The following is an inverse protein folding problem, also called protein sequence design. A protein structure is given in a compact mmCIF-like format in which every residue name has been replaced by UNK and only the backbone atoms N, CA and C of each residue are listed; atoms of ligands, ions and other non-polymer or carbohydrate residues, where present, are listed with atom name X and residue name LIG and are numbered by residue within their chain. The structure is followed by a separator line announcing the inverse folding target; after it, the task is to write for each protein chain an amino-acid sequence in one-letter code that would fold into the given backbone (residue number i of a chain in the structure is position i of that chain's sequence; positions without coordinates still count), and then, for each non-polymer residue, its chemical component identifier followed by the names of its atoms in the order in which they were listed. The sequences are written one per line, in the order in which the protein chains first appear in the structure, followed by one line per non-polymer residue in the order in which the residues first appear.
data_IF_519862709906
#
_entry.id   IF_519862709906
#
_cell.length_a   1.000
_cell.length_b   1.000
_cell.length_c   1.000
_cell.angle_alpha   90.00
_cell.angle_beta   90.00
_cell.angle_gamma   90.00
#
_symmetry.space_group_name_H-M   'P 1'
#
loop_
_entity.id
_entity.type
_entity.pdbx_description
1 polymer ?
#
# COMPACT_ATOMS: atom_id res chain seq x y z
N UNK A 1 17.25 -9.26 -31.45
CA UNK A 1 16.06 -9.26 -31.69
C UNK A 1 15.27 -8.55 -30.60
N UNK A 2 15.78 -7.40 -30.01
CA UNK A 2 14.82 -6.58 -29.04
C UNK A 2 13.19 -6.98 -28.66
N UNK A 3 12.89 -6.92 -27.78
CA UNK A 3 11.37 -6.88 -27.65
C UNK A 3 10.78 -6.29 -28.28
N UNK A 4 9.75 -5.66 -29.25
CA UNK A 4 8.77 -5.18 -29.77
C UNK A 4 7.77 -4.56 -28.72
N UNK A 5 8.34 -3.70 -27.65
CA UNK A 5 7.33 -3.15 -27.04
C UNK A 5 6.21 -2.59 -27.72
N UNK A 6 4.92 -3.92 -26.80
CA UNK A 6 3.21 -3.62 -28.20
C UNK A 6 2.75 -2.94 -27.31
N UNK A 7 2.33 -1.53 -27.78
CA UNK A 7 2.07 -0.28 -27.67
C UNK A 7 0.50 -0.83 -27.36
N UNK A 8 -0.20 -1.31 -26.47
CA UNK A 8 -1.73 -1.70 -26.97
C UNK A 8 -2.28 -0.12 -26.91
N UNK A 9 -3.16 -0.15 -27.68
CA UNK A 9 -4.05 1.22 -28.26
C UNK A 9 -5.24 0.59 -27.05
N UNK A 10 -4.88 1.13 -25.23
CA UNK A 10 -5.73 0.53 -24.31
C UNK A 10 -7.14 1.22 -24.24
N UNK A 11 -7.25 2.98 -25.33
CA UNK A 11 -8.53 3.58 -25.30
C UNK A 11 -9.29 3.40 -26.26
N UNK A 12 -9.22 1.78 -27.38
CA UNK A 12 -9.87 1.61 -28.46
C UNK A 12 -10.75 0.48 -27.71
N UNK A 13 -10.63 -0.15 -26.68
CA UNK A 13 -11.10 -1.84 -25.81
C UNK A 13 -12.20 -1.42 -25.04
N UNK A 14 -12.82 -2.20 -25.71
CA UNK A 14 -14.19 -1.92 -24.19
C UNK A 14 -13.79 -2.84 -22.95
N UNK A 15 -14.44 -2.31 -21.52
CA UNK A 15 -14.29 -3.61 -20.58
C UNK A 15 -13.95 -4.81 -20.69
N UNK A 16 -14.57 -5.45 -21.10
CA UNK A 16 -14.14 -6.75 -21.55
C UNK A 16 -13.14 -7.53 -22.20
N UNK A 17 -12.62 -6.07 -23.39
CA UNK A 17 -11.37 -6.51 -23.98
C UNK A 17 -10.24 -6.39 -23.31
N UNK A 18 -10.66 -5.25 -22.03
CA UNK A 18 -9.63 -4.38 -21.40
C UNK A 18 -9.20 -6.01 -20.30
N UNK A 19 -10.48 -6.62 -19.94
CA UNK A 19 -10.10 -7.83 -18.65
C UNK A 19 -9.66 -8.84 -19.98
N UNK A 20 -9.42 -9.13 -21.40
CA UNK A 20 -8.88 -10.01 -21.61
C UNK A 20 -7.20 -9.47 -21.85
N UNK A 21 -6.85 -8.13 -22.42
CA UNK A 21 -5.87 -7.70 -22.33
C UNK A 21 -4.81 -7.44 -21.01
N UNK A 22 -5.87 -7.26 -19.96
CA UNK A 22 -5.29 -7.76 -18.20
C UNK A 22 -4.67 -9.14 -18.21
N UNK A 23 -4.98 -9.98 -18.86
CA UNK A 23 -4.83 -12.02 -18.58
C UNK A 23 -3.25 -12.05 -19.91
N UNK A 24 -3.54 -11.03 -21.05
CA UNK A 24 -2.66 -11.19 -22.19
C UNK A 24 -1.11 -10.05 -21.71
N UNK A 25 -1.80 -9.21 -21.02
CA UNK A 25 -0.17 -8.18 -20.86
C UNK A 25 -0.16 -8.23 -19.21
N UNK A 26 -0.84 -7.67 -18.84
CA UNK A 26 -0.31 -7.64 -17.30
C UNK A 26 -0.02 -8.83 -16.48
N UNK A 27 -0.84 -9.36 -16.27
CA UNK A 27 -0.58 -10.55 -15.81
C UNK A 27 0.93 -11.20 -16.21
N UNK A 28 0.77 -11.34 -17.15
CA UNK A 28 2.42 -11.69 -17.59
C UNK A 28 3.62 -10.92 -16.79
N UNK A 29 3.29 -9.83 -17.20
CA UNK A 29 4.39 -8.84 -16.00
C UNK A 29 4.04 -8.88 -14.83
N UNK A 30 3.33 -9.22 -13.95
CA UNK A 30 3.20 -9.55 -12.81
C UNK A 30 3.80 -10.19 -12.14
N UNK A 31 3.83 -11.75 -13.15
CA UNK A 31 4.17 -12.78 -12.79
C UNK A 31 5.91 -12.81 -12.98
N UNK A 32 6.23 -12.06 -13.77
CA UNK A 32 8.04 -11.86 -14.20
C UNK A 32 8.27 -11.18 -12.96
N UNK A 33 7.49 -10.12 -12.12
CA UNK A 33 8.20 -9.70 -11.28
C UNK A 33 7.70 -10.14 -9.87
N UNK A 34 7.41 -11.67 -10.14
CA UNK A 34 6.96 -12.64 -8.62
C UNK A 34 5.80 -12.04 -7.98
N UNK A 35 4.56 -11.42 -8.87
CA UNK A 35 3.49 -11.40 -8.25
C UNK A 35 2.40 -12.49 -8.80
N UNK A 36 1.39 -13.09 -7.78
CA UNK A 36 0.19 -13.52 -8.35
C UNK A 36 -0.69 -12.88 -9.28
N UNK A 37 -1.13 -12.62 -10.26
CA UNK A 37 -1.88 -12.09 -11.01
C UNK A 37 -3.33 -12.53 -10.93
N UNK A 38 -3.66 -13.95 -10.06
CA UNK A 38 -4.80 -14.58 -9.74
C UNK A 38 -5.33 -14.23 -8.64
N UNK A 39 -4.51 -13.92 -7.31
CA UNK A 39 -4.25 -13.27 -5.96
C UNK A 39 -4.13 -12.03 -5.34
N UNK A 40 -3.66 -11.00 -6.25
CA UNK A 40 -2.80 -9.99 -5.89
C UNK A 40 -3.53 -9.04 -7.06
N UNK A 41 -3.70 -7.56 -6.08
CA UNK A 41 -3.72 -6.80 -7.15
C UNK A 41 -2.16 -6.08 -7.12
N UNK A 42 -2.09 -5.91 -8.15
CA UNK A 42 -0.89 -5.09 -8.84
C UNK A 42 -0.58 -3.62 -8.49
N UNK A 43 0.42 -3.33 -7.20
CA UNK A 43 0.77 -2.15 -6.35
C UNK A 43 0.38 -0.85 -7.91
N UNK A 44 -0.46 0.28 -7.22
CA UNK A 44 -0.78 1.35 -7.79
C UNK A 44 0.20 2.08 -8.74
N UNK A 45 1.47 2.08 -7.91
CA UNK A 45 2.79 2.77 -8.94
C UNK A 45 3.18 1.66 -9.80
N UNK A 46 3.07 0.37 -9.73
CA UNK A 46 3.74 -0.76 -11.29
C UNK A 46 2.39 -0.43 -11.85
N UNK A 47 1.18 -0.38 -11.66
CA UNK A 47 0.60 -0.15 -13.02
C UNK A 47 0.75 1.09 -14.06
N UNK A 48 0.70 2.28 -12.89
CA UNK A 48 1.62 3.33 -13.35
C UNK A 48 2.46 3.40 -14.19
N UNK A 49 3.58 2.91 -13.56
CA UNK A 49 4.74 3.12 -14.33
C UNK A 49 4.76 2.36 -15.75
N UNK A 50 4.40 1.04 -15.82
CA UNK A 50 4.12 0.08 -16.71
C UNK A 50 3.33 0.51 -17.28
N UNK A 51 1.95 0.80 -17.78
CA UNK A 51 0.55 0.74 -17.29
C UNK A 51 -0.40 2.30 -17.45
N UNK A 52 0.36 2.98 -17.58
CA UNK A 52 -0.36 4.51 -17.36
C UNK A 52 -1.38 4.59 -18.57
N UNK A 53 -1.48 3.81 -19.84
CA UNK A 53 -2.33 3.85 -20.54
C UNK A 53 -3.75 3.19 -20.28
N UNK A 54 -3.20 1.98 -19.51
CA UNK A 54 -4.67 1.64 -18.74
C UNK A 54 -5.22 2.64 -17.65
N UNK A 55 -4.64 3.05 -17.05
CA UNK A 55 -4.93 3.77 -15.98
C UNK A 55 -6.08 4.94 -16.30
N UNK A 56 -5.41 5.67 -17.75
CA UNK A 56 -6.27 6.66 -18.43
C UNK A 56 -7.32 6.21 -19.26
N UNK A 57 -7.10 5.02 -19.74
CA UNK A 57 -8.33 4.48 -20.28
C UNK A 57 -9.42 4.56 -19.38
N UNK A 58 -9.34 3.44 -18.40
CA UNK A 58 -10.06 3.16 -17.11
C UNK A 58 -10.85 4.05 -16.74
N UNK A 59 -10.32 5.86 -15.91
CA UNK A 59 -10.49 6.89 -15.87
C UNK A 59 -11.27 7.20 -17.21
N UNK A 60 -10.85 7.67 -18.10
CA UNK A 60 -11.19 8.60 -19.58
C UNK A 60 -12.25 8.03 -20.11
N UNK A 61 -12.36 6.84 -20.04
CA UNK A 61 -13.33 6.08 -21.23
C UNK A 61 -14.17 4.85 -20.18
N UNK A 62 -13.83 4.94 -19.22
CA UNK A 62 -15.07 3.18 -18.91
C UNK A 62 -15.49 3.85 -17.49
N UNK A 63 -15.44 4.87 -17.08
CA UNK A 63 -15.27 5.47 -15.50
C UNK A 63 -15.41 4.72 -14.88
N UNK A 64 -13.86 3.84 -14.51
CA UNK A 64 -13.97 3.24 -13.85
C UNK A 64 -12.64 3.75 -12.87
N UNK A 65 -12.08 3.13 -11.60
CA UNK A 65 -10.82 3.36 -11.33
C UNK A 65 -9.78 1.64 -11.23
N UNK A 66 -8.40 2.01 -11.36
CA UNK A 66 -7.90 0.85 -11.43
C UNK A 66 -8.40 -0.44 -10.21
N UNK A 67 -8.79 -0.25 -8.98
CA UNK A 67 -9.19 -0.94 -8.02
C UNK A 67 -10.55 -1.77 -8.39
N UNK A 68 -11.31 -0.77 -9.13
CA UNK A 68 -12.80 -1.29 -9.30
C UNK A 68 -12.60 -2.27 -10.60
N UNK A 69 -11.82 -2.09 -11.25
CA UNK A 69 -11.33 -2.46 -12.89
C UNK A 69 -10.81 -4.14 -12.06
N UNK A 70 -9.82 -4.17 -11.67
CA UNK A 70 -9.18 -5.74 -11.25
C UNK A 70 -10.00 -6.00 -10.22
N UNK A 71 -10.88 -6.09 -8.99
CA UNK A 71 -11.55 -6.75 -7.97
C UNK A 71 -13.16 -6.58 -9.13
N UNK A 72 -14.12 -5.69 -9.55
CA UNK A 72 -15.16 -6.00 -10.61
C UNK A 72 -15.17 -6.85 -11.12
N UNK A 73 -14.32 -6.57 -12.64
CA UNK A 73 -14.13 -6.48 -13.94
C UNK A 73 -13.40 -7.76 -13.81
N UNK A 74 -12.00 -7.67 -13.85
CA UNK A 74 -11.25 -8.80 -13.59
C UNK A 74 -11.95 -9.86 -12.80
N UNK A 75 -12.30 -9.88 -11.34
CA UNK A 75 -12.45 -10.43 -10.87
C UNK A 75 -11.38 -10.85 -9.15
N UNK A 76 -10.50 -10.39 -9.13
CA UNK A 76 -9.48 -10.00 -8.40
C UNK A 76 -9.62 -9.96 -7.15
N UNK A 77 -10.35 -10.97 -6.41
CA UNK A 77 -10.51 -10.58 -4.80
C UNK A 77 -9.22 -10.63 -4.03
N UNK A 78 -8.92 -9.61 -3.31
CA UNK A 78 -7.79 -10.22 -2.66
C UNK A 78 -8.17 -10.52 -1.42
N UNK A 79 -7.60 -11.92 -1.02
CA UNK A 79 -8.33 -12.43 0.17
C UNK A 79 -8.91 -11.19 1.00
N UNK A 80 -9.96 -11.28 1.71
CA UNK A 80 -10.72 -10.81 2.53
C UNK A 80 -10.55 -10.07 3.57
N UNK A 81 -9.96 -8.97 3.03
CA UNK A 81 -8.66 -8.14 3.42
C UNK A 81 -9.67 -6.85 4.79
N UNK A 82 -8.85 -6.51 5.23
CA UNK A 82 -9.45 -5.33 5.95
C UNK A 82 -9.18 -4.22 5.18
N UNK A 83 -10.81 -3.53 5.52
CA UNK A 83 -10.38 -2.13 4.48
C UNK A 83 -9.54 -0.80 4.76
N UNK A 84 -8.48 -0.47 4.05
CA UNK A 84 -8.16 0.36 4.33
C UNK A 84 -7.82 1.97 4.31
N UNK A 85 -9.13 2.02 3.85
CA UNK A 85 -9.20 3.32 2.81
C UNK A 85 -8.16 4.47 2.74
N UNK A 86 -7.04 3.65 1.46
CA UNK A 86 -6.61 4.70 1.31
C UNK A 86 -6.67 4.37 -0.15
N UNK A 87 -6.08 5.61 -1.20
CA UNK A 87 -6.54 5.84 -2.67
C UNK A 87 -5.16 4.87 -3.35
N UNK A 88 -3.82 4.57 -2.54
CA UNK A 88 -2.94 3.72 -3.00
C UNK A 88 -3.01 2.44 -2.82
N UNK A 89 -3.19 1.64 -3.55
CA UNK A 89 -3.25 0.40 -3.23
C UNK A 89 -2.16 -0.76 -2.80
N UNK A 90 -1.36 -0.02 -3.49
CA UNK A 90 0.28 -0.95 -2.88
C UNK A 90 0.40 -0.39 -1.34
N UNK A 91 0.45 0.49 -0.98
CA UNK A 91 0.03 0.40 0.61
C UNK A 91 -0.18 -0.12 1.35
N UNK A 92 -2.08 -0.49 1.09
CA UNK A 92 -3.10 -1.22 1.14
C UNK A 92 -2.36 -2.38 1.11
N UNK A 93 -1.85 -3.35 0.35
CA UNK A 93 -1.38 -4.25 0.42
C UNK A 93 -0.35 -4.58 1.23
N UNK A 94 0.88 -3.54 1.31
CA UNK A 94 1.66 -3.76 2.08
C UNK A 94 1.69 -3.61 3.72
N UNK A 95 0.10 -2.89 3.96
CA UNK A 95 -0.21 -3.27 5.24
C UNK A 95 -0.54 -4.58 5.87
N UNK A 96 -1.56 -5.00 4.91
CA UNK A 96 -2.19 -6.42 5.12
C UNK A 96 -0.95 -7.46 5.35
N UNK A 97 -0.28 -7.35 4.29
CA UNK A 97 1.09 -8.51 4.56
C UNK A 97 1.95 -8.17 5.59
N UNK A 98 2.28 -7.26 6.09
CA UNK A 98 2.92 -6.71 7.71
C UNK A 98 1.66 -7.10 8.88
N UNK A 99 0.52 -7.02 8.57
CA UNK A 99 -0.55 -7.51 9.50
C UNK A 99 -0.38 -9.25 9.47
N UNK A 100 -0.26 -9.64 8.39
CA UNK A 100 -0.52 -11.31 8.21
C UNK A 100 1.01 -11.54 9.28
N UNK A 101 1.99 -11.37 8.32
CA UNK A 101 3.45 -11.28 9.21
C UNK A 101 3.17 -11.11 10.68
N UNK A 102 2.31 -10.58 11.67
CA UNK A 102 2.21 -10.27 12.87
C UNK A 102 1.20 -11.72 13.17
N UNK A 103 0.17 -11.94 12.61
CA UNK A 103 -0.64 -13.07 12.87
C UNK A 103 0.26 -14.29 12.88
N UNK A 104 1.37 -14.60 12.08
CA UNK A 104 2.17 -15.77 11.98
C UNK A 104 2.73 -15.57 12.78
N UNK A 105 3.19 -14.63 14.10
CA UNK A 105 4.26 -14.37 14.59
C UNK A 105 3.21 -15.10 16.28
N UNK A 106 2.09 -15.22 15.73
CA UNK A 106 1.66 -15.57 16.95
C UNK A 106 0.23 -14.55 17.89
N UNK A 107 0.36 -13.28 17.21
CA UNK A 107 -0.59 -12.15 17.76
C UNK A 107 -2.18 -12.51 18.23
N UNK A 108 -3.02 -12.26 19.24
CA UNK A 108 -4.14 -12.37 19.16
C UNK A 108 -5.41 -11.18 18.23
N UNK A 109 -6.38 -12.01 17.97
CA UNK A 109 -6.71 -11.10 16.76
C UNK A 109 -7.03 -10.01 17.43
N UNK A 110 -7.58 -10.04 18.87
CA UNK A 110 -8.08 -8.33 19.31
C UNK A 110 -6.98 -7.88 19.53
N UNK A 111 -5.45 -8.11 19.12
CA UNK A 111 -4.30 -7.42 19.27
C UNK A 111 -3.98 -6.71 17.67
N UNK A 112 -4.30 -7.93 16.28
CA UNK A 112 -4.16 -7.52 15.34
C UNK A 112 -5.46 -6.49 14.83
N UNK A 113 -6.71 -6.38 15.01
CA UNK A 113 -7.90 -5.87 14.92
C UNK A 113 -7.41 -4.24 15.21
N UNK A 114 -6.37 -4.17 16.96
CA UNK A 114 -6.31 -2.97 17.05
C UNK A 114 -4.76 -2.27 16.46
N UNK A 115 -3.91 -2.96 15.73
CA UNK A 115 -2.83 -3.00 15.41
C UNK A 115 -3.53 -2.40 14.30
N UNK A 116 -4.08 -2.75 13.04
CA UNK A 116 -4.92 -1.85 12.26
C UNK A 116 -5.25 -0.87 12.30
N UNK A 117 -6.29 -0.72 13.18
CA UNK A 117 -6.75 0.61 13.55
C UNK A 117 -6.22 1.89 13.42
N UNK A 118 -4.34 1.44 14.10
CA UNK A 118 -3.68 2.49 14.61
C UNK A 118 -2.67 2.90 13.24
N UNK A 119 -2.45 1.61 12.48
CA UNK A 119 -1.87 1.83 10.96
C UNK A 119 -2.28 2.37 10.20
N UNK A 120 -3.47 2.28 9.91
CA UNK A 120 -4.98 2.85 9.29
C UNK A 120 -4.73 4.39 9.78
N UNK A 121 -5.18 4.59 10.43
CA UNK A 121 -4.68 6.19 10.89
C UNK A 121 -3.79 6.75 10.88
N UNK A 122 -2.14 6.18 10.57
CA UNK A 122 -0.79 6.52 10.37
C UNK A 122 -0.93 6.61 8.95
N UNK A 123 -1.02 5.50 7.99
CA UNK A 123 -1.06 5.42 6.83
C UNK A 123 -2.01 6.47 6.05
N UNK A 124 -3.32 6.81 6.27
CA UNK A 124 -4.20 7.97 6.20
C UNK A 124 -3.24 8.88 6.00
N UNK A 125 -2.88 9.15 7.38
CA UNK A 125 -2.54 10.86 7.64
C UNK A 125 -0.87 10.68 7.11
N UNK A 126 -0.01 9.40 6.59
CA UNK A 126 0.91 9.93 5.57
C UNK A 126 0.67 10.15 4.07
N UNK A 127 0.12 8.91 3.27
CA UNK A 127 -0.49 9.86 2.01
C UNK A 127 -1.20 10.77 1.84
N UNK A 128 -1.98 11.31 2.92
CA UNK A 128 -3.07 12.89 2.57
C UNK A 128 -1.72 13.82 2.29
N UNK A 129 -0.81 13.67 3.32
CA UNK A 129 0.16 14.78 3.39
C UNK A 129 1.40 15.12 2.49
N UNK A 130 1.85 13.93 2.24
CA UNK A 130 3.11 13.87 1.63
C UNK A 130 3.04 13.26 0.40
N UNK A 131 3.98 13.65 -0.65
CA UNK A 131 3.83 13.46 -2.26
C UNK A 131 4.81 12.13 -2.31
N UNK A 132 5.33 11.64 -1.16
CA UNK A 132 5.87 9.85 -1.61
C UNK A 132 5.10 9.15 -0.75
N UNK A 133 5.06 7.95 -1.55
CA UNK A 133 4.22 6.73 -0.67
C UNK A 133 5.00 6.34 0.63
N UNK A 134 3.81 6.03 1.51
CA UNK A 134 4.88 5.33 3.09
C UNK A 134 5.46 4.24 2.88
N UNK A 135 5.13 3.08 1.62
CA UNK A 135 5.99 2.19 1.21
C UNK A 135 7.87 2.78 0.15
N UNK A 136 7.66 3.50 -0.22
CA UNK A 136 8.58 4.22 -0.88
C UNK A 136 9.83 4.87 0.14
N UNK A 137 11.13 4.82 0.24
CA UNK A 137 12.20 5.51 0.87
C UNK A 137 11.81 6.95 0.92
N UNK A 138 11.79 7.15 1.92
CA UNK A 138 11.61 8.84 2.29
C UNK A 138 12.49 8.99 3.63
N UNK A 139 12.71 10.49 3.80
CA UNK A 139 13.28 11.03 5.05
C UNK A 139 12.78 10.62 6.78
N UNK A 140 13.75 10.10 7.61
CA UNK A 140 13.11 10.41 9.08
C UNK A 140 12.07 11.31 9.38
N UNK A 141 13.21 12.76 9.04
CA UNK A 141 11.67 13.58 9.57
C UNK A 141 10.22 13.63 8.93
N UNK A 142 10.06 13.01 7.52
CA UNK A 142 8.44 12.87 7.28
C UNK A 142 7.92 12.43 7.89
N UNK A 143 8.74 10.71 8.30
CA UNK A 143 8.32 9.82 9.28
C UNK A 143 7.68 10.33 10.90
N UNK A 144 8.47 10.70 11.07
CA UNK A 144 8.29 11.79 12.86
C UNK A 144 7.23 12.01 12.68
N UNK A 145 7.33 13.78 11.49
CA UNK A 145 6.56 14.76 11.29
C UNK A 145 4.56 13.82 11.58
N UNK A 146 4.76 13.27 10.67
CA UNK A 146 3.40 12.38 10.66
C UNK A 146 3.19 11.62 11.70
N UNK A 147 4.21 10.95 12.46
CA UNK A 147 3.59 10.17 13.35
C UNK A 147 3.88 10.82 14.77
N UNK A 148 4.17 12.24 14.84
CA UNK A 148 3.87 13.04 15.87
C UNK A 148 2.51 13.57 15.82
N UNK A 149 2.22 13.92 14.61
CA UNK A 149 0.76 14.49 14.28
C UNK A 149 -0.25 13.46 14.64
N UNK A 150 -0.14 12.34 14.68
CA UNK A 150 -0.97 10.98 14.82
C UNK A 150 -0.75 10.84 15.96
N UNK A 151 0.05 11.29 16.97
CA UNK A 151 0.08 10.47 18.56
C UNK A 151 -0.43 11.83 19.20
N UNK A 152 -0.33 12.93 18.82
CA UNK A 152 -1.21 14.34 19.07
C UNK A 152 -2.55 14.20 19.14
N UNK A 153 -3.04 13.10 18.42
CA UNK A 153 -4.65 13.12 18.81
C UNK A 153 -5.09 11.89 19.69
N UNK A 154 -3.99 11.23 19.95
CA UNK A 154 -4.24 10.19 21.25
C UNK A 154 -4.52 10.96 22.26
N UNK A 155 -5.32 10.22 23.15
CA UNK A 155 -5.69 10.92 24.63
C UNK A 155 -4.51 10.63 26.23
N UNK A 156 -4.42 8.94 25.80
CA UNK A 156 -4.08 8.43 27.05
C UNK A 156 -2.47 7.98 26.26
N UNK A 157 -1.63 8.19 27.27
CA UNK A 157 -0.39 7.68 27.43
C UNK A 157 0.15 6.11 26.42
N UNK A 158 -0.34 5.39 27.15
CA UNK A 158 -0.75 3.85 26.37
C UNK A 158 -1.31 3.55 25.22
N UNK A 159 -1.94 4.49 24.79
CA UNK A 159 -3.04 4.34 23.33
C UNK A 159 -1.21 4.87 22.05
N UNK A 160 -0.94 5.79 22.95
CA UNK A 160 0.56 6.70 22.32
C UNK A 160 1.36 5.58 21.99
N UNK A 161 1.62 4.89 23.65
CA UNK A 161 2.94 4.22 23.12
C UNK A 161 2.16 2.78 21.98
N UNK A 162 1.10 2.42 21.89
CA UNK A 162 1.06 1.47 21.11
C UNK A 162 0.82 1.71 19.51
N UNK A 163 0.57 3.05 19.18
CA UNK A 163 0.67 3.70 18.13
C UNK A 163 2.12 3.93 17.41
N UNK A 164 2.41 4.44 18.61
CA UNK A 164 4.23 4.50 18.27
C UNK A 164 5.04 2.58 17.90
N UNK A 165 4.58 2.22 19.01
CA UNK A 165 4.96 0.44 18.89
C UNK A 165 4.90 -0.09 17.44
N UNK A 166 3.64 0.13 17.08
CA UNK A 166 2.94 -0.23 16.09
C UNK A 166 3.62 -0.01 14.68
N UNK A 167 3.75 1.19 14.55
CA UNK A 167 4.38 1.94 13.40
C UNK A 167 5.71 2.07 13.72
N UNK A 168 6.46 1.60 14.24
CA UNK A 168 7.91 1.46 14.67
C UNK A 168 8.00 0.15 13.74
N UNK A 169 7.52 -1.05 14.47
CA UNK A 169 7.37 -2.45 13.96
C UNK A 169 6.82 -2.49 12.56
N UNK A 170 6.12 -1.54 12.12
CA UNK A 170 5.88 -1.30 10.15
C UNK A 170 7.27 -1.07 9.61
N UNK A 171 7.75 0.06 9.85
CA UNK A 171 8.93 0.36 9.19
C UNK A 171 10.37 -0.49 9.52
N UNK A 172 10.16 -1.23 10.78
CA UNK A 172 11.37 -1.97 10.86
C UNK A 172 10.90 -3.62 9.62
N UNK A 173 9.90 -3.55 9.70
CA UNK A 173 9.59 -5.13 8.41
C UNK A 173 9.20 -3.95 6.98
N UNK A 174 8.80 -2.92 6.74
CA UNK A 174 9.50 -2.23 5.62
C UNK A 174 11.06 -2.18 5.22
N UNK A 175 11.24 -2.40 5.81
CA UNK A 175 13.05 -2.31 5.39
C UNK A 175 13.72 -3.72 5.56
N UNK A 176 13.11 -4.71 6.45
CA UNK A 176 13.43 -6.12 6.08
C UNK A 176 13.09 -6.85 5.13
N UNK A 177 11.71 -6.25 4.32
CA UNK A 177 11.16 -6.47 2.90
C UNK A 177 11.71 -5.57 2.02
N UNK A 178 12.82 -4.49 2.15
CA UNK A 178 13.20 -3.67 1.17
C UNK A 178 12.86 -2.64 0.46
N UNK A 179 11.36 -2.47 1.23
CA UNK A 179 10.93 -1.13 1.12
C UNK A 179 11.39 0.35 1.10
N UNK A 180 12.18 0.23 2.02
CA UNK A 180 13.23 1.09 2.95
C UNK A 180 14.21 0.52 2.77
N UNK A 181 15.19 1.46 2.39
CA UNK A 181 16.80 1.28 2.52
C UNK A 181 16.73 1.07 3.95
N UNK A 182 16.45 1.50 5.16
CA UNK A 182 16.74 1.53 6.67
C UNK A 182 15.37 1.91 7.40
N UNK A 183 15.18 0.75 8.63
CA UNK A 183 14.31 1.49 9.40
C UNK A 183 13.96 3.30 10.14
N UNK A 184 13.48 3.87 9.17
CA UNK A 184 13.95 5.61 9.53
C UNK A 184 13.54 5.90 10.57
N UNK A 185 12.51 5.15 12.14
CA UNK A 185 12.33 5.32 13.20
C UNK A 185 12.73 4.57 13.93
N UNK A 186 13.80 4.17 13.87
CA UNK A 186 14.64 3.18 14.95
C UNK A 186 15.23 4.52 15.81
N UNK A 187 15.14 4.08 17.19
CA UNK A 187 15.25 4.26 18.49
C UNK A 187 14.24 5.56 18.63
N UNK A 188 12.95 5.95 17.83
CA UNK A 188 12.59 7.08 18.08
C UNK A 188 11.24 6.23 18.86
N UNK A 189 10.96 7.07 19.99
CA UNK A 189 10.62 6.99 21.48
C UNK A 189 9.05 7.53 21.44
N UNK A 190 8.14 7.94 22.39
CA UNK A 190 7.14 8.57 22.48
C UNK A 190 7.89 9.68 22.84
N UNK A 191 8.71 9.81 23.89
CA UNK A 191 9.22 11.13 24.67
C UNK A 191 9.84 11.83 23.36
N UNK A 192 10.21 11.74 22.31
CA UNK A 192 10.96 12.30 21.00
C UNK A 192 9.68 12.95 20.30
N UNK A 193 9.09 12.45 20.35
CA UNK A 193 7.18 12.85 19.29
C UNK A 193 6.21 13.75 20.32
N UNK A 194 6.53 14.18 21.89
CA UNK A 194 5.98 14.87 22.72
C UNK A 194 6.68 16.07 23.03
N UNK A 195 7.99 15.86 22.89
CA UNK A 195 8.59 17.52 23.33
C UNK A 195 8.99 18.27 22.45
N UNK A 196 8.33 17.74 21.11
CA UNK A 196 8.92 18.57 19.95
C UNK A 196 7.37 19.18 19.50
N UNK A 197 6.22 19.53 19.84
CA UNK A 197 4.95 19.93 19.58
C UNK A 197 5.14 21.22 20.33
#
# INVERSE_FOLDING_TARGET
MSPEEVDVRWSALTIDQLIEEYWATVAPAMRADGMDPEAEHPPHRWVKDGFAGLIYTLREHHDRTPTEFFRGDVGIIPSEGYEWELDDDAVAIALDRHVEALREQGLAESTIEATRSRLAAYARRFERRNDVSLIESHDREIAVETLSRVVARYVSRDAKRHLVKDVRTLYAWLAEEAYHEEHVLDGVGLDDLVEGS
#
